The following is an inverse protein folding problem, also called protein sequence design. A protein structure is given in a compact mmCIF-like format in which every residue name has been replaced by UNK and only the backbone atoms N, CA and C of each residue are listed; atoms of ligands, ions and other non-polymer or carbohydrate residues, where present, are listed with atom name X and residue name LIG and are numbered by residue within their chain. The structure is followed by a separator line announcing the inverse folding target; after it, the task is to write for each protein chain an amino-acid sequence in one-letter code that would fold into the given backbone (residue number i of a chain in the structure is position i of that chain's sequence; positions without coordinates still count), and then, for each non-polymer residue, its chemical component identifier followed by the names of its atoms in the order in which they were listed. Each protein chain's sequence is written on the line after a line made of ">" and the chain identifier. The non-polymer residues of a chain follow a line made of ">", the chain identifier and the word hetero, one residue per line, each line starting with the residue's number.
data_IF_884498057409
#
_entry.id   IF_884498057409
#
_cell.length_a   1.000
_cell.length_b   1.000
_cell.length_c   1.000
_cell.angle_alpha   90.00
_cell.angle_beta   90.00
_cell.angle_gamma   90.00
#
_symmetry.space_group_name_H-M   'P 1'
#
loop_
_entity.id
_entity.type
_entity.pdbx_description
1 polymer ?
#
# COMPACT_ATOMS: atom_id res chain seq x y z
N UNK A 1 -12.06 -19.61 16.02
CA UNK A 1 -11.14 -18.81 16.54
C UNK A 1 -10.25 -18.28 15.47
N UNK A 2 -10.28 -16.80 14.97
CA UNK A 2 -9.69 -16.41 13.85
C UNK A 2 -8.69 -15.57 14.65
N UNK A 3 -7.76 -15.86 14.91
CA UNK A 3 -6.37 -15.12 15.40
C UNK A 3 -5.95 -14.45 14.40
N UNK A 4 -6.62 -12.96 14.58
CA UNK A 4 -5.75 -11.82 13.85
C UNK A 4 -4.05 -11.75 14.60
N UNK A 5 -3.09 -12.15 13.70
CA UNK A 5 -1.67 -12.11 13.91
C UNK A 5 -1.62 -10.95 13.66
N UNK A 6 -1.48 -9.96 14.85
CA UNK A 6 -0.38 -8.48 14.89
C UNK A 6 0.62 -8.74 14.50
N UNK A 7 1.18 -9.35 13.45
CA UNK A 7 2.76 -9.34 12.36
C UNK A 7 3.00 -8.09 12.38
N UNK A 8 4.29 -7.57 13.30
CA UNK A 8 4.97 -7.06 13.37
C UNK A 8 5.90 -7.98 12.65
N UNK A 9 5.84 -7.93 11.20
CA UNK A 9 7.35 -9.18 10.48
C UNK A 9 8.60 -8.84 10.51
N UNK A 10 9.00 -9.43 11.37
CA UNK A 10 10.61 -9.31 11.59
C UNK A 10 11.01 -8.96 10.68
N UNK A 11 12.56 -8.75 10.39
CA UNK A 11 13.75 -8.71 9.64
C UNK A 11 13.66 -10.03 8.32
N UNK A 12 13.90 -11.03 8.34
CA UNK A 12 14.43 -12.00 8.22
C UNK A 12 13.27 -12.66 7.07
N UNK A 13 11.99 -12.40 6.73
CA UNK A 13 11.26 -13.34 5.60
C UNK A 13 10.97 -12.46 4.71
N UNK A 14 11.66 -13.01 3.48
CA UNK A 14 11.34 -12.13 2.49
C UNK A 14 10.20 -13.11 1.94
N UNK A 15 9.02 -13.11 2.40
CA UNK A 15 7.80 -13.20 2.35
C UNK A 15 7.64 -12.41 0.64
N UNK A 16 7.56 -12.94 -0.60
CA UNK A 16 7.15 -13.17 -1.64
C UNK A 16 6.12 -12.25 -1.89
N UNK A 17 6.95 -10.70 -2.58
CA UNK A 17 6.02 -9.98 -2.83
C UNK A 17 4.65 -9.84 -3.90
N UNK A 18 3.76 -10.15 -2.99
CA UNK A 18 2.93 -10.31 -3.45
C UNK A 18 2.32 -9.43 -4.56
N UNK A 19 2.39 -9.38 -5.55
CA UNK A 19 2.04 -9.08 -7.05
C UNK A 19 0.29 -8.13 -6.21
N UNK A 20 0.25 -6.47 -6.37
CA UNK A 20 -0.57 -6.08 -6.68
C UNK A 20 -1.53 -6.23 -7.79
N UNK A 21 -2.97 -6.78 -7.37
CA UNK A 21 -3.58 -7.01 -9.47
C UNK A 21 -4.07 -5.60 -9.51
N UNK A 22 -4.07 -6.09 -10.87
CA UNK A 22 -4.72 -4.30 -11.44
C UNK A 22 -5.82 -4.00 -10.85
N UNK A 23 -7.15 -4.82 -10.18
CA UNK A 23 -8.17 -4.50 -9.61
C UNK A 23 -7.67 -3.27 -7.94
N UNK A 24 -6.70 -4.73 -7.54
CA UNK A 24 -5.87 -3.36 -6.42
C UNK A 24 -5.76 -2.08 -6.15
N UNK A 25 -4.66 -2.18 -7.44
CA UNK A 25 -4.10 -1.00 -8.36
C UNK A 25 -5.02 0.16 -8.44
N UNK A 26 -6.25 -0.30 -9.34
CA UNK A 26 -6.72 0.34 -9.50
C UNK A 26 -7.49 1.20 -8.65
N UNK A 27 -7.78 0.92 -7.16
CA UNK A 27 -8.53 1.38 -5.97
C UNK A 27 -7.24 2.17 -5.53
N UNK A 28 -6.20 1.90 -5.24
CA UNK A 28 -5.18 2.59 -4.83
C UNK A 28 -4.75 3.59 -5.74
N UNK A 29 -4.61 3.39 -6.67
CA UNK A 29 -4.51 4.37 -7.79
C UNK A 29 -5.43 5.90 -7.75
N UNK A 30 -7.36 5.72 -7.71
CA UNK A 30 -8.10 6.13 -7.49
C UNK A 30 -7.98 7.04 -6.03
N UNK A 31 -7.92 6.17 -5.30
CA UNK A 31 -7.83 6.83 -3.83
C UNK A 31 -6.46 7.95 -3.85
N UNK A 32 -5.61 7.59 -4.57
CA UNK A 32 -4.50 8.45 -4.68
C UNK A 32 -4.32 9.89 -4.92
N UNK A 33 -4.99 9.80 -6.30
CA UNK A 33 -5.56 10.45 -6.98
C UNK A 33 -6.66 11.85 -6.29
N UNK A 34 -7.29 10.98 -5.19
CA UNK A 34 -7.71 12.13 -4.40
C UNK A 34 -7.37 12.91 -2.86
N UNK A 35 -6.43 11.15 -2.32
CA UNK A 35 -5.30 11.90 -1.65
C UNK A 35 -4.21 11.45 -1.37
N UNK A 36 -3.16 12.03 -1.29
CA UNK A 36 -1.48 11.63 -1.78
C UNK A 36 -0.81 10.81 -0.48
N UNK A 37 -1.53 11.68 0.07
CA UNK A 37 -1.12 11.38 2.06
C UNK A 37 -2.31 10.62 2.79
N UNK A 38 -2.69 9.94 2.57
CA UNK A 38 -3.46 8.59 3.44
C UNK A 38 -3.47 8.73 4.95
N UNK A 39 -4.79 9.22 5.98
CA UNK A 39 -4.60 9.42 7.26
C UNK A 39 -4.75 7.73 7.52
N UNK A 40 -4.11 7.75 9.00
CA UNK A 40 -4.19 6.04 9.25
C UNK A 40 -5.29 5.23 9.02
N UNK A 41 -6.95 6.28 9.52
CA UNK A 41 -8.22 5.73 8.86
C UNK A 41 -8.40 5.47 7.64
N UNK A 42 -8.01 6.00 6.70
CA UNK A 42 -8.34 6.58 5.03
C UNK A 42 -7.20 4.39 4.65
N UNK A 43 -5.71 4.56 5.40
CA UNK A 43 -4.64 3.38 5.41
C UNK A 43 -4.92 1.75 5.54
N UNK A 44 -6.21 2.02 6.83
CA UNK A 44 -7.14 0.90 7.15
C UNK A 44 -8.32 0.88 6.25
N UNK A 45 -9.17 1.78 5.37
CA UNK A 45 -10.18 1.61 4.75
C UNK A 45 -9.83 1.11 3.32
N UNK A 46 -8.70 1.87 2.63
CA UNK A 46 -8.23 1.58 1.01
C UNK A 46 -7.45 -0.22 2.00
N UNK A 47 -6.63 -0.63 2.38
CA UNK A 47 -6.38 -1.65 2.83
C UNK A 47 -7.82 -2.70 3.11
N UNK A 48 -8.81 -2.94 3.62
CA UNK A 48 -10.14 -3.27 3.69
C UNK A 48 -10.55 -3.81 1.77
N UNK A 49 -10.40 -2.22 1.19
CA UNK A 49 -11.45 -2.22 -0.19
C UNK A 49 -10.09 -3.14 -1.21
N UNK A 50 -8.66 -3.40 -0.74
CA UNK A 50 -7.82 -3.72 -1.70
C UNK A 50 -6.94 -5.06 -1.33
N UNK A 51 -7.76 -5.63 0.11
CA UNK A 51 -7.34 -7.09 0.49
C UNK A 51 -5.58 -6.94 1.03
N UNK A 52 -5.45 -5.43 1.65
CA UNK A 52 -4.01 -5.24 1.71
C UNK A 52 -3.85 -4.73 3.30
N UNK A 53 -2.68 -4.83 4.26
CA UNK A 53 -2.70 -4.24 5.65
C UNK A 53 -1.76 -2.71 5.53
N UNK A 54 -2.84 -2.26 6.32
CA UNK A 54 -2.67 -0.47 6.68
C UNK A 54 -0.88 -0.12 6.13
N UNK A 55 -0.32 -0.90 6.49
CA UNK A 55 1.57 -1.16 6.11
C UNK A 55 1.91 -1.43 4.63
N UNK A 56 1.20 -1.83 4.32
CA UNK A 56 1.12 -2.44 2.67
C UNK A 56 0.73 -0.74 1.87
N UNK A 57 -0.17 -0.61 2.46
CA UNK A 57 -1.14 0.75 1.61
C UNK A 57 0.39 1.81 2.11
N UNK A 58 0.53 1.58 2.98
CA UNK A 58 1.46 2.66 3.59
C UNK A 58 2.83 3.02 2.40
N UNK A 59 3.21 1.84 1.83
CA UNK A 59 4.74 1.54 1.40
C UNK A 59 4.21 1.74 -0.16
N UNK A 60 2.97 1.20 -0.58
CA UNK A 60 2.35 1.25 -1.71
C UNK A 60 2.90 3.19 -2.11
N UNK A 61 1.63 4.02 -0.87
CA UNK A 61 2.01 5.07 -1.68
C UNK A 61 3.36 5.79 -1.42
N UNK A 62 4.07 5.78 -0.14
CA UNK A 62 5.49 5.93 -0.36
C UNK A 62 6.40 5.81 -2.00
N UNK A 63 6.04 4.65 -2.23
CA UNK A 63 6.55 3.93 -3.62
C UNK A 63 6.03 4.69 -5.00
N UNK A 64 5.31 4.88 -4.50
CA UNK A 64 4.48 5.75 -5.83
C UNK A 64 4.67 7.34 -5.78
N UNK A 65 5.01 7.80 -4.81
CA UNK A 65 5.57 9.20 -4.67
C UNK A 65 6.68 9.03 -5.06
N UNK A 66 8.02 8.05 -4.84
CA UNK A 66 9.23 7.75 -5.58
C UNK A 66 9.12 7.97 -6.80
N UNK A 67 8.54 6.80 -7.10
CA UNK A 67 8.16 7.11 -8.47
C UNK A 67 7.94 8.63 -9.52
N UNK A 68 6.67 9.10 -8.66
CA UNK A 68 6.06 10.16 -9.48
C UNK A 68 7.61 11.00 -9.36
N UNK A 69 8.49 11.28 -8.50
CA UNK A 69 9.42 12.28 -8.09
C UNK A 69 10.38 11.93 -9.13
N UNK A 70 10.31 10.47 -9.16
CA UNK A 70 11.58 10.22 -10.46
C UNK A 70 11.11 10.37 -11.61
N UNK A 71 9.89 10.39 -12.49
CA UNK A 71 9.03 10.51 -13.43
C UNK A 71 9.39 12.16 -13.51
N UNK A 72 9.06 13.40 -12.54
CA UNK A 72 9.50 14.68 -12.39
C UNK A 72 10.67 15.15 -12.75
N UNK A 73 11.52 14.22 -12.31
CA UNK A 73 13.18 14.18 -12.52
C UNK A 73 14.05 13.57 -13.77
N UNK A 74 12.79 13.51 -14.58
CA UNK A 74 13.21 13.08 -15.44
C UNK A 74 14.31 11.69 -15.96
N UNK A 75 13.97 10.83 -14.82
CA UNK A 75 14.83 9.30 -14.39
C UNK A 75 13.82 8.28 -14.87
#
# INVERSE_FOLDING_TARGET
>A
EDGEEFGFSQPDDIKRRRRTTPEELAVLEAEYAKCTLPDAKNRVRIGQMTNMSARSVQIWFQNKRQTDKRKAQGL
#
